data_IF_192162406095
#
_entry.id   IF_192162406095
#
_cell.length_a   1.000
_cell.length_b   1.000
_cell.length_c   1.000
_cell.angle_alpha   90.00
_cell.angle_beta   90.00
_cell.angle_gamma   90.00
#
_symmetry.space_group_name_H-M   'P 1'
#
loop_
_entity.id
_entity.type
_entity.pdbx_description
1 polymer ?
#
# COMPACT_ATOMS: atom_id res chain seq x y z
N UNK A 1 18.89 22.37 -27.04
CA UNK A 1 18.34 21.61 -26.63
C UNK A 1 16.87 20.98 -26.96
N UNK A 2 17.37 19.95 -26.49
CA UNK A 2 16.16 18.64 -26.90
C UNK A 2 14.91 18.77 -25.82
N UNK A 3 13.78 18.90 -26.03
CA UNK A 3 12.73 19.34 -26.16
C UNK A 3 12.57 17.75 -25.59
N UNK A 4 12.41 17.10 -24.33
CA UNK A 4 11.66 16.13 -23.97
C UNK A 4 10.39 16.16 -23.60
N UNK A 5 9.67 15.87 -24.54
CA UNK A 5 7.89 15.64 -24.32
C UNK A 5 8.20 14.06 -23.65
N UNK A 6 7.79 14.42 -21.93
CA UNK A 6 7.67 13.18 -21.05
C UNK A 6 5.77 13.00 -21.24
N UNK A 7 5.98 11.76 -22.10
CA UNK A 7 4.74 11.22 -22.47
C UNK A 7 4.36 10.73 -21.56
N UNK A 8 3.31 10.89 -21.27
CA UNK A 8 2.37 10.29 -19.62
C UNK A 8 2.60 9.03 -19.93
N UNK A 9 2.81 8.43 -18.75
CA UNK A 9 2.50 6.80 -18.69
C UNK A 9 1.16 6.26 -19.36
N UNK A 10 0.58 5.32 -19.89
CA UNK A 10 -0.71 4.84 -20.63
C UNK A 10 -0.72 4.47 -19.56
N UNK A 11 -2.14 4.53 -19.37
CA UNK A 11 -3.47 3.43 -18.29
C UNK A 11 -3.59 2.06 -18.92
N UNK A 12 -3.55 0.96 -18.45
CA UNK A 12 -3.71 0.02 -18.84
C UNK A 12 -4.91 -0.83 -18.26
N UNK A 13 -5.32 -1.87 -18.61
CA UNK A 13 -6.64 -2.51 -17.67
C UNK A 13 -5.98 -2.88 -16.63
N UNK A 14 -6.75 -3.18 -15.57
CA UNK A 14 -5.85 -3.02 -13.94
C UNK A 14 -5.66 -4.44 -14.22
N UNK A 15 -6.65 -5.24 -14.62
CA UNK A 15 -6.27 -6.87 -14.91
C UNK A 15 -4.93 -7.39 -14.48
N UNK A 16 -4.01 -6.37 -15.86
CA UNK A 16 -2.90 -6.28 -16.34
C UNK A 16 -2.10 -6.35 -16.03
N UNK A 17 -2.46 -5.29 -14.65
CA UNK A 17 -1.13 -4.83 -13.29
C UNK A 17 -1.21 -5.78 -12.49
N UNK A 18 0.29 -5.73 -11.75
CA UNK A 18 1.09 -6.46 -10.77
C UNK A 18 1.62 -5.55 -10.01
N UNK A 19 1.58 -5.50 -8.69
CA UNK A 19 2.73 -4.55 -8.00
C UNK A 19 4.02 -4.73 -7.82
N UNK A 20 4.32 -3.17 -8.08
CA UNK A 20 5.69 -2.89 -8.83
C UNK A 20 7.03 -3.76 -7.98
N UNK A 21 7.77 -4.39 -8.44
CA UNK A 21 9.04 -4.69 -7.13
C UNK A 21 9.51 -3.22 -6.60
N UNK A 22 9.71 -1.57 -7.09
CA UNK A 22 9.99 -0.81 -6.44
C UNK A 22 9.05 -0.21 -5.42
N UNK A 23 8.02 -0.59 -5.50
CA UNK A 23 6.64 -0.43 -4.45
C UNK A 23 6.89 -1.57 -3.58
N UNK A 24 6.38 -2.70 -3.64
CA UNK A 24 7.22 -3.77 -2.62
C UNK A 24 7.81 -3.72 -2.12
N UNK A 25 9.28 -3.18 -2.64
CA UNK A 25 10.41 -2.94 -1.59
C UNK A 25 9.97 -1.67 -0.84
N UNK A 26 9.54 -0.64 -1.61
CA UNK A 26 9.16 0.43 -0.41
C UNK A 26 8.45 -0.15 0.38
N UNK A 27 7.14 -0.58 0.02
CA UNK A 27 6.12 -1.19 1.65
C UNK A 27 7.62 -1.88 2.49
N UNK A 28 7.97 -3.10 2.28
CA UNK A 28 8.49 -3.63 3.06
C UNK A 28 9.15 -2.82 3.91
N UNK A 29 10.60 -1.95 3.44
CA UNK A 29 11.43 -0.76 4.34
C UNK A 29 10.45 0.06 5.19
N UNK A 30 8.98 0.37 4.72
CA UNK A 30 8.02 0.80 5.61
C UNK A 30 7.77 0.17 6.89
N UNK A 31 7.47 -1.04 6.34
CA UNK A 31 7.10 -2.11 7.85
C UNK A 31 7.67 -2.30 8.63
N UNK A 32 9.16 -2.11 8.02
CA UNK A 32 10.67 -2.72 8.73
C UNK A 32 10.40 -3.90 9.18
N UNK A 33 11.50 -4.50 9.37
CA UNK A 33 12.47 -6.26 9.71
C UNK A 33 11.55 -6.70 11.35
N UNK A 34 10.92 -5.60 12.01
CA UNK A 34 10.41 -6.20 13.03
C UNK A 34 11.47 -6.99 14.43
N UNK A 35 11.67 -7.73 15.36
CA UNK A 35 12.78 -8.03 15.70
C UNK A 35 13.39 -9.07 15.03
N UNK A 36 14.85 -8.89 14.97
CA UNK A 36 15.57 -9.61 14.56
C UNK A 36 17.22 -9.94 15.21
N UNK A 37 17.11 -11.55 15.30
CA UNK A 37 18.16 -12.36 15.36
C UNK A 37 19.33 -12.76 14.61
N UNK A 38 20.65 -13.09 15.06
CA UNK A 38 21.58 -13.54 14.17
C UNK A 38 21.34 -15.17 14.86
N UNK A 39 21.14 -15.74 13.79
CA UNK A 39 21.31 -17.68 14.17
C UNK A 39 23.17 -17.71 14.12
N UNK A 40 23.10 -19.16 14.80
CA UNK A 40 24.85 -19.72 14.74
C UNK A 40 25.28 -19.81 13.34
N UNK A 41 24.97 -20.13 12.51
CA UNK A 41 25.28 -20.10 10.86
C UNK A 41 25.04 -18.70 9.98
N UNK A 42 25.12 -17.42 10.91
CA UNK A 42 25.05 -16.37 10.63
C UNK A 42 23.79 -15.88 9.84
N UNK A 43 22.95 -16.69 9.80
CA UNK A 43 21.57 -16.13 9.08
C UNK A 43 20.95 -14.68 10.10
N UNK A 44 20.48 -14.01 9.53
CA UNK A 44 19.79 -12.91 10.14
C UNK A 44 17.73 -13.89 9.71
N UNK A 45 17.06 -13.62 11.50
CA UNK A 45 15.81 -14.41 10.93
C UNK A 45 15.05 -13.52 12.12
N UNK A 46 13.78 -13.59 11.71
CA UNK A 46 12.85 -12.76 12.50
C UNK A 46 12.33 -13.38 12.96
N UNK A 47 12.28 -13.34 14.24
CA UNK A 47 10.82 -14.06 15.28
C UNK A 47 9.77 -12.99 15.31
N UNK A 48 8.48 -14.20 15.59
CA UNK A 48 7.57 -13.62 15.93
C UNK A 48 7.32 -12.77 17.85
N UNK A 49 6.53 -11.40 17.16
CA UNK A 49 6.93 -10.41 18.32
C UNK A 49 4.66 -10.41 17.86
N UNK A 50 4.69 -8.98 19.13
CA UNK A 50 3.56 -8.01 19.08
C UNK A 50 4.17 -6.92 18.70
N UNK A 51 3.48 -6.32 17.74
CA UNK A 51 3.93 -5.18 17.68
C UNK A 51 3.58 -3.84 18.42
N UNK A 52 2.26 -3.99 19.07
CA UNK A 52 2.01 -2.98 19.92
C UNK A 52 1.20 -3.95 20.90
N UNK A 53 0.73 -3.46 22.33
CA UNK A 53 0.10 -4.42 22.99
C UNK A 53 -1.08 -4.07 22.56
N UNK A 54 -1.87 -4.98 22.88
CA UNK A 54 -3.26 -5.67 21.91
C UNK A 54 -3.52 -5.61 20.53
N UNK A 55 -2.47 -6.05 19.81
CA UNK A 55 -2.29 -6.27 18.20
C UNK A 55 -2.43 -7.79 18.43
N UNK A 56 -2.43 -8.74 17.24
CA UNK A 56 -2.16 -9.96 17.33
C UNK A 56 -0.55 -10.40 16.90
N UNK A 57 -0.02 -11.43 16.84
CA UNK A 57 1.52 -11.94 17.08
C UNK A 57 1.80 -11.71 15.37
N UNK A 58 2.80 -10.91 15.14
CA UNK A 58 3.26 -10.55 13.55
C UNK A 58 4.66 -11.46 13.47
N UNK A 59 5.02 -11.51 12.29
CA UNK A 59 6.26 -12.31 11.77
C UNK A 59 6.91 -11.37 11.05
N UNK A 60 8.41 -11.39 10.74
CA UNK A 60 9.18 -10.81 9.66
C UNK A 60 8.32 -9.39 8.96
N UNK A 61 7.87 -9.05 7.82
CA UNK A 61 7.35 -7.63 7.48
C UNK A 61 6.20 -7.37 7.26
N UNK A 62 5.32 -7.46 8.78
CA UNK A 62 3.92 -7.21 9.06
C UNK A 62 3.25 -8.27 9.20
N UNK A 63 3.56 -9.46 8.71
CA UNK A 63 2.89 -10.79 8.21
C UNK A 63 2.34 -11.04 9.82
N UNK A 64 0.51 -11.42 10.11
CA UNK A 64 0.09 -11.81 10.66
C UNK A 64 -0.76 -13.27 10.66
N UNK A 65 -0.22 -13.45 9.59
CA UNK A 65 -0.82 -14.91 8.81
C UNK A 65 0.58 -15.76 8.35
N UNK A 66 0.48 -17.17 7.92
CA UNK A 66 0.84 -17.91 6.49
C UNK A 66 -0.05 -17.79 5.82
N UNK A 67 0.29 -17.99 4.49
CA UNK A 67 -0.36 -18.41 2.98
C UNK A 67 -1.37 -19.38 3.30
N UNK A 68 -1.43 -20.37 4.01
CA UNK A 68 -2.77 -21.23 3.80
C UNK A 68 -4.08 -20.64 4.65
N UNK A 69 -3.57 -19.53 5.15
CA UNK A 69 -4.50 -19.19 6.38
C UNK A 69 -4.21 -18.91 7.84
N UNK A 70 -3.13 -19.78 8.49
CA UNK A 70 -2.39 -20.25 9.43
C UNK A 70 -2.52 -18.84 10.25
N UNK A 71 -2.85 -18.35 11.69
CA UNK A 71 -1.99 -16.76 12.01
C UNK A 71 -1.18 -17.27 13.18
N UNK A 72 -0.19 -16.56 12.52
CA UNK A 72 1.22 -16.53 13.19
C UNK A 72 1.27 -16.74 15.13
N UNK A 73 1.95 -17.49 15.80
CA UNK A 73 1.76 -17.55 16.64
C UNK A 73 3.10 -16.97 17.73
N UNK A 74 3.76 -16.75 19.01
CA UNK A 74 4.63 -16.50 19.39
C UNK A 74 5.02 -17.24 19.62
N UNK A 75 4.94 -18.62 19.77
CA UNK A 75 5.39 -19.91 19.69
C UNK A 75 6.31 -20.52 18.34
N UNK A 76 5.94 -20.16 17.32
CA UNK A 76 6.44 -20.13 16.25
C UNK A 76 7.37 -20.18 15.34
N UNK A 77 8.64 -20.80 14.85
CA UNK A 77 10.27 -20.88 14.53
C UNK A 77 10.23 -19.31 13.87
N UNK A 78 11.30 -19.07 14.50
CA UNK A 78 11.84 -17.65 13.49
C UNK A 78 11.91 -18.01 11.97
N UNK A 79 11.79 -17.42 11.40
CA UNK A 79 11.90 -17.80 9.71
C UNK A 79 13.30 -16.62 9.41
N UNK A 80 13.96 -17.26 8.26
CA UNK A 80 14.55 -16.06 7.29
C UNK A 80 14.02 -15.13 7.00
N UNK A 81 15.52 -14.26 6.14
CA UNK A 81 14.29 -12.77 5.75
C UNK A 81 14.45 -13.24 4.43
N UNK A 82 14.68 -14.19 3.90
CA UNK A 82 14.39 -14.14 2.26
C UNK A 82 12.48 -15.13 2.36
N UNK A 83 12.51 -16.03 3.30
CA UNK A 83 11.34 -16.26 3.86
C UNK A 83 10.44 -15.38 4.17
N UNK A 84 10.50 -14.59 5.40
CA UNK A 84 9.89 -13.15 5.53
C UNK A 84 9.43 -12.48 4.16
N UNK A 85 10.44 -12.29 3.48
CA UNK A 85 10.13 -11.44 1.95
C UNK A 85 9.10 -12.62 1.04
N UNK A 86 8.93 -13.65 0.95
CA UNK A 86 8.53 -14.60 0.14
C UNK A 86 6.93 -14.28 0.95
N UNK A 87 7.14 -14.59 2.33
CA UNK A 87 5.49 -14.61 2.53
C UNK A 87 5.07 -13.00 2.52
N UNK A 88 5.34 -11.95 2.81
CA UNK A 88 4.82 -11.13 2.12
C UNK A 88 4.48 -10.86 1.15
N UNK A 89 5.09 -10.83 0.11
CA UNK A 89 5.14 -10.95 -1.22
C UNK A 89 3.92 -11.72 -1.86
N UNK A 90 3.85 -13.23 -1.10
CA UNK A 90 2.27 -14.04 -1.12
C UNK A 90 1.25 -13.52 -1.02
N UNK A 91 1.27 -12.85 0.31
CA UNK A 91 0.22 -12.43 1.14
C UNK A 91 -0.42 -11.03 0.00
N UNK A 92 0.48 -10.38 -0.49
CA UNK A 92 0.45 -9.22 -0.86
C UNK A 92 -0.55 -9.57 -2.33
N UNK A 93 -0.07 -10.57 -3.33
CA UNK A 93 -0.39 -11.30 -4.09
C UNK A 93 -2.28 -11.50 -4.17
N UNK A 94 -2.24 -12.29 -2.78
CA UNK A 94 -3.96 -12.07 -2.54
C UNK A 94 -4.22 -11.05 -2.50
N UNK A 95 -4.08 -10.16 -1.94
CA UNK A 95 -4.70 -8.61 -1.46
C UNK A 95 -4.63 -8.10 -2.80
N UNK A 96 -3.85 -8.55 -3.57
CA UNK A 96 -3.86 -7.81 -4.99
C UNK A 96 -5.28 -8.32 -5.78
N UNK A 97 -5.36 -9.51 -5.98
CA UNK A 97 -6.20 -10.00 -6.33
C UNK A 97 -8.00 -9.65 -5.88
N UNK A 98 -7.89 -9.07 -4.91
CA UNK A 98 -9.13 -8.80 -4.16
C UNK A 98 -9.56 -7.41 -4.20
N UNK A 99 -7.69 -6.76 -4.59
CA UNK A 99 -7.84 -5.06 -5.10
C UNK A 99 -8.79 -5.43 -6.28
N UNK A 100 -7.86 -5.92 -7.61
CA UNK A 100 -8.62 -6.24 -8.87
C UNK A 100 -9.97 -6.23 -8.85
N UNK A 101 -10.46 -7.13 -8.33
CA UNK A 101 -11.89 -7.88 -8.56
C UNK A 101 -12.61 -6.43 -8.33
N UNK A 102 -12.12 -6.07 -6.81
CA UNK A 102 -13.25 -4.66 -6.50
C UNK A 102 -13.04 -3.29 -7.51
N UNK A 103 -12.29 -3.11 -8.58
CA UNK A 103 -12.80 -2.12 -9.74
C UNK A 103 -12.04 -2.98 -11.15
N UNK A 104 -13.01 -3.78 -11.53
CA UNK A 104 -13.41 -4.78 -12.80
C UNK A 104 -13.67 -3.42 -14.08
N UNK A 105 -13.07 -3.35 -15.22
CA UNK A 105 -12.60 -2.74 -16.10
C UNK A 105 -12.63 -1.41 -16.10
N UNK A 106 -11.50 -0.73 -14.65
CA UNK A 106 -11.15 0.00 -14.74
C UNK A 106 -9.70 0.29 -15.26
N UNK A 107 -9.09 1.12 -15.93
CA UNK A 107 -7.72 1.23 -16.43
C UNK A 107 -6.79 2.27 -15.73
N UNK A 108 -5.67 1.95 -15.02
CA UNK A 108 -4.37 2.35 -14.49
C UNK A 108 -3.95 2.44 -14.98
N UNK A 109 -2.67 3.66 -14.59
CA UNK A 109 -1.45 3.77 -14.84
C UNK A 109 -0.49 2.50 -13.78
N UNK A 110 0.93 2.57 -13.86
CA UNK A 110 1.34 1.50 -13.03
C UNK A 110 1.64 2.37 -11.61
N UNK A 111 2.04 3.78 -11.77
CA UNK A 111 1.80 4.34 -10.58
C UNK A 111 0.44 4.46 -9.38
N UNK A 112 -0.17 4.91 -10.27
CA UNK A 112 -1.52 4.72 -9.44
C UNK A 112 -1.85 3.45 -9.20
N UNK A 113 -1.54 2.26 -9.70
CA UNK A 113 -1.98 1.09 -9.26
C UNK A 113 -1.03 0.94 -7.56
N UNK A 114 0.19 1.29 -7.92
CA UNK A 114 1.01 0.92 -6.49
C UNK A 114 0.41 1.73 -5.57
N UNK A 115 0.04 2.93 -5.75
CA UNK A 115 -0.52 3.88 -4.39
C UNK A 115 -2.24 3.55 -4.21
N UNK A 116 -2.67 2.84 -4.35
CA UNK A 116 -3.55 2.61 -3.87
C UNK A 116 -4.18 0.86 -3.32
N UNK A 117 -2.72 0.16 -4.16
CA UNK A 117 -2.31 -0.86 -3.31
C UNK A 117 -1.41 -0.42 -2.07
N UNK A 118 -0.99 -0.13 -2.29
CA UNK A 118 0.11 0.43 -0.54
C UNK A 118 -1.01 1.40 -0.11
N UNK A 119 -2.52 1.90 -0.20
CA UNK A 119 -3.09 2.06 0.66
C UNK A 119 -4.16 1.53 0.98
N UNK A 120 -4.47 0.19 0.08
CA UNK A 120 -5.03 -0.86 0.65
C UNK A 120 -4.03 -1.70 1.56
N UNK A 121 -2.81 -2.30 1.23
CA UNK A 121 -2.50 -2.68 3.03
C UNK A 121 -2.08 -1.96 3.52
N UNK A 122 -1.97 -0.82 4.06
CA UNK A 122 -2.48 0.27 5.30
C UNK A 122 -3.51 -0.16 5.92
N UNK A 123 -5.02 0.37 4.89
CA UNK A 123 -6.40 0.33 5.74
C UNK A 123 -6.71 -0.95 5.62
N UNK A 124 -6.21 -1.63 4.95
CA UNK A 124 -7.33 -2.73 4.24
C UNK A 124 -8.69 -2.95 3.05
N UNK A 125 -8.62 -4.07 2.98
CA UNK A 125 -9.63 -3.81 1.37
C UNK A 125 -11.36 -3.31 1.99
N UNK A 126 -11.35 -3.25 3.17
CA UNK A 126 -12.92 -3.16 3.13
C UNK A 126 -13.13 -1.80 3.18
N UNK A 127 -12.13 -0.73 3.59
CA UNK A 127 -12.06 0.46 3.71
C UNK A 127 -11.59 1.42 2.25
N UNK A 128 -10.70 0.68 1.27
CA UNK A 128 -11.24 0.72 0.04
C UNK A 128 -11.97 0.27 -0.83
N UNK A 129 -12.73 -0.55 -0.26
CA UNK A 129 -13.90 -0.96 -1.01
C UNK A 129 -15.12 0.40 -0.57
N UNK A 130 -15.25 0.99 0.54
CA UNK A 130 -15.94 2.41 0.72
C UNK A 130 -15.76 3.85 0.76
N UNK A 131 -14.34 3.68 -0.30
CA UNK A 131 -13.40 4.83 -0.27
C UNK A 131 -13.79 5.68 -1.38
N UNK A 132 -13.96 7.09 -1.12
CA UNK A 132 -14.46 7.55 -2.37
C UNK A 132 -13.23 8.00 -3.60
N UNK A 133 -11.93 7.01 -3.50
CA UNK A 133 -10.82 6.94 -4.45
C UNK A 133 -11.46 5.79 -5.71
N UNK A 134 -11.53 4.51 -5.05
CA UNK A 134 -12.89 3.47 -5.69
C UNK A 134 -14.23 3.72 -6.41
N UNK A 135 -14.53 4.86 -5.81
CA UNK A 135 -15.84 4.98 -6.21
C UNK A 135 -15.71 6.09 -7.58
N UNK A 136 -14.81 7.51 -7.46
CA UNK A 136 -14.25 7.55 -8.50
C UNK A 136 -13.68 7.11 -9.57
N UNK A 137 -12.67 5.95 -9.77
CA UNK A 137 -12.48 5.30 -10.26
C UNK A 137 -13.31 4.03 -11.43
N UNK A 138 -13.83 3.96 -10.53
CA UNK A 138 -15.72 2.81 -11.26
C UNK A 138 -16.26 3.93 -11.62
N UNK A 139 -16.22 5.58 -11.80
CA UNK A 139 -17.21 6.63 -12.98
C UNK A 139 -15.94 6.70 -14.24
N UNK A 140 -14.86 6.53 -14.10
CA UNK A 140 -14.73 6.47 -14.86
C UNK A 140 -14.71 5.29 -16.43
N UNK A 141 -15.06 4.48 -16.37
CA UNK A 141 -15.80 3.57 -16.62
C UNK A 141 -17.15 3.79 -18.04
N UNK A 142 -17.67 4.54 -17.86
CA UNK A 142 -18.98 5.29 -18.48
C UNK A 142 -18.81 6.63 -18.69
N UNK A 143 -17.40 7.25 -18.02
CA UNK A 143 -17.11 8.67 -18.54
C UNK A 143 -17.22 9.08 -19.83
N UNK A 144 -16.98 10.20 -20.11
CA UNK A 144 -16.60 10.98 -21.75
C UNK A 144 -15.10 11.43 -21.48
N UNK A 145 -14.49 11.30 -22.67
CA UNK A 145 -12.91 11.68 -22.93
C UNK A 145 -12.59 13.11 -22.02
N UNK A 146 -13.45 14.11 -22.43
CA UNK A 146 -13.00 14.95 -21.38
C UNK A 146 -13.85 15.23 -19.68
N UNK A 147 -14.31 14.22 -19.26
CA UNK A 147 -14.34 13.58 -17.83
C UNK A 147 -13.27 13.14 -17.26
N UNK A 148 -12.61 12.22 -18.03
CA UNK A 148 -11.36 11.10 -17.62
C UNK A 148 -10.36 11.78 -16.64
N UNK A 149 -9.89 12.94 -16.86
CA UNK A 149 -9.01 13.22 -16.67
C UNK A 149 -9.10 13.69 -14.82
N UNK A 150 -10.48 14.84 -15.04
CA UNK A 150 -11.03 15.42 -13.83
C UNK A 150 -11.23 14.03 -12.53
N UNK A 151 -11.91 13.22 -13.03
CA UNK A 151 -11.79 11.48 -12.25
C UNK A 151 -10.92 11.01 -11.93
N UNK A 152 -9.52 10.72 -12.50
CA UNK A 152 -8.07 10.32 -11.93
C UNK A 152 -7.80 11.36 -10.72
N UNK A 153 -7.77 12.56 -11.43
CA UNK A 153 -7.20 13.72 -10.75
C UNK A 153 -7.98 13.41 -9.00
N UNK A 154 -9.33 13.48 -9.23
CA UNK A 154 -10.57 13.21 -7.75
C UNK A 154 -10.04 12.41 -7.13
N UNK A 155 -9.58 11.15 -8.06
CA UNK A 155 -9.45 9.56 -6.95
C UNK A 155 -7.98 9.78 -6.08
N UNK A 156 -7.02 10.45 -6.48
CA UNK A 156 -5.58 10.69 -5.89
C UNK A 156 -5.96 11.87 -4.83
N UNK A 157 -6.91 12.63 -5.00
CA UNK A 157 -6.94 13.36 -4.15
C UNK A 157 -8.07 12.72 -2.82
N UNK A 158 -8.64 11.95 -3.29
CA UNK A 158 -9.03 11.50 -2.06
C UNK A 158 -8.40 10.47 -1.15
N UNK A 159 -7.17 10.49 -1.59
CA UNK A 159 -5.83 10.11 -0.39
C UNK A 159 -5.53 10.88 0.86
N UNK A 160 -6.06 12.19 0.59
CA UNK A 160 -5.61 13.03 1.59
C UNK A 160 -6.26 12.93 2.62
N UNK A 161 -7.67 12.78 2.63
CA UNK A 161 -8.66 12.80 3.72
C UNK A 161 -8.35 11.59 4.63
N UNK A 162 -8.05 10.23 4.17
CA UNK A 162 -7.24 9.49 4.94
C UNK A 162 -5.99 9.77 5.81
N UNK A 163 -5.96 10.78 6.76
CA UNK A 163 -5.30 11.22 7.65
C UNK A 163 -5.74 10.93 8.83
N UNK A 164 -6.75 10.14 9.75
CA UNK A 164 -7.13 9.78 10.82
C UNK A 164 -6.09 8.21 11.64
N UNK A 165 -5.89 8.64 12.94
CA UNK A 165 -5.84 7.31 13.49
C UNK A 165 -5.92 7.38 14.50
N UNK A 166 -6.86 6.44 14.95
CA UNK A 166 -7.42 6.26 16.70
C UNK A 166 -7.86 7.94 17.15
N UNK A 167 -9.02 8.58 16.33
CA UNK A 167 -9.67 9.67 16.61
C UNK A 167 -8.72 10.45 16.44
N UNK A 168 -7.62 11.05 16.31
CA UNK A 168 -6.87 11.80 16.13
C UNK A 168 -6.82 11.95 14.49
N UNK A 169 -6.53 13.49 14.10
CA UNK A 169 -5.93 14.33 12.85
C UNK A 169 -4.79 13.76 12.83
N UNK A 170 -3.97 13.13 12.18
CA UNK A 170 -2.48 13.55 12.21
C UNK A 170 -1.66 14.19 10.99
N UNK A 171 -2.81 15.18 10.34
CA UNK A 171 -2.08 16.47 9.70
C UNK A 171 -2.19 17.55 10.59
N UNK A 172 -2.82 17.39 11.68
CA UNK A 172 -2.03 18.46 12.60
C UNK A 172 -1.11 18.60 13.43
N UNK A 173 0.14 19.37 13.82
CA UNK A 173 1.38 19.34 14.46
C UNK A 173 0.94 18.96 16.14
N UNK A 174 0.15 19.22 16.81
CA UNK A 174 -0.24 18.43 18.11
C UNK A 174 -0.09 17.18 18.21
N UNK A 175 -0.80 16.60 16.91
CA UNK A 175 -0.65 14.68 17.16
C UNK A 175 1.17 14.35 16.80
N UNK A 176 2.00 15.15 16.68
CA UNK A 176 3.07 14.50 16.12
C UNK A 176 3.83 14.27 17.24
N UNK A 177 4.86 14.30 17.28
CA UNK A 177 6.04 13.40 18.20
C UNK A 177 6.21 11.92 18.47
N UNK A 178 7.03 11.41 19.29
CA UNK A 178 7.53 10.19 19.67
C UNK A 178 5.81 8.87 19.78
N UNK A 179 4.88 9.60 20.44
CA UNK A 179 3.99 8.56 20.36
C UNK A 179 2.78 9.19 18.97
N UNK A 180 3.07 10.36 18.55
CA UNK A 180 2.06 10.21 17.48
C UNK A 180 1.81 9.94 16.14
N UNK A 181 0.85 10.49 15.21
CA UNK A 181 0.60 9.78 14.40
C UNK A 181 1.01 11.05 12.85
N UNK A 182 2.13 11.65 12.74
CA UNK A 182 2.35 12.26 11.81
C UNK A 182 2.59 11.06 10.36
N UNK A 183 3.88 10.47 11.05
CA UNK A 183 3.98 9.26 9.91
C UNK A 183 2.44 8.32 8.67
N UNK A 184 1.47 9.09 9.46
CA UNK A 184 0.35 8.86 8.40
C UNK A 184 0.01 9.36 7.49
N UNK A 185 0.10 10.86 8.16
CA UNK A 185 -0.24 11.57 7.47
C UNK A 185 1.28 12.22 6.17
N UNK A 186 2.20 11.95 6.24
CA UNK A 186 3.50 11.96 5.59
C UNK A 186 2.97 11.02 4.31
N UNK A 187 2.84 9.54 5.22
CA UNK A 187 2.46 8.58 3.81
C UNK A 187 1.38 8.99 3.00
N UNK A 188 0.32 9.84 3.34
CA UNK A 188 -0.84 9.95 2.73
C UNK A 188 -0.06 10.88 1.17
N UNK A 189 0.32 12.20 1.99
CA UNK A 189 0.73 13.20 1.28
C UNK A 189 1.75 12.30 0.06
N UNK A 190 2.85 11.16 0.59
CA UNK A 190 3.65 11.08 -0.30
C UNK A 190 2.54 10.28 -1.36
N UNK A 191 1.79 9.69 -1.06
CA UNK A 191 1.03 8.67 -2.02
C UNK A 191 -0.04 9.23 -2.54
N UNK A 192 -0.06 10.73 -2.81
CA UNK A 192 -0.70 11.82 -3.51
C UNK A 192 0.20 12.46 -4.44
N UNK A 193 1.13 12.55 -4.18
CA UNK A 193 1.80 13.24 -4.90
C UNK A 193 2.71 12.56 -6.03
N UNK A 194 2.62 11.26 -5.68
CA UNK A 194 3.02 10.15 -6.54
C UNK A 194 1.59 10.06 -7.70
N UNK A 195 0.51 9.84 -7.20
CA UNK A 195 -0.57 9.37 -7.72
C UNK A 195 -0.45 10.83 -8.64
N UNK A 196 -0.66 12.43 -8.32
CA UNK A 196 -0.56 13.12 -9.01
C UNK A 196 0.42 13.36 -9.84
N UNK A 197 1.89 13.16 -9.85
CA UNK A 197 2.45 12.76 -11.16
C UNK A 197 2.26 12.02 -12.23
N UNK A 198 1.35 11.01 -11.67
CA UNK A 198 0.67 10.88 -13.24
C UNK A 198 -0.30 11.35 -13.93
N UNK A 199 -0.99 12.24 -13.38
CA UNK A 199 -1.56 13.10 -13.98
C UNK A 199 -1.06 14.06 -14.26
N UNK A 200 0.19 14.82 -14.61
CA UNK A 200 0.52 15.78 -15.12
C UNK A 200 1.31 15.83 -16.49
N UNK A 201 0.74 14.59 -17.36
CA UNK A 201 0.90 14.30 -18.79
C UNK A 201 0.33 14.06 -19.53
N UNK A 202 -0.92 14.20 -19.52
CA UNK A 202 -1.84 14.45 -20.30
C UNK A 202 -2.11 15.58 -21.39
#
# INVERSE_FOLDING_TARGET
MSDRSATSPARVAVAGLALSVAAFVGWVAKEGDGPTAVRADGQLVHAPYIPTTGDVPTIGHGSTRYEDGTPVRLTDAPITRARAQQLARNLHSEEEVRFKASIPGVNLTQGEFDQYMDFTGQFGISNWRSSSMRRRLLETRTATPDQLAGLYRAACDALLPWKNQNGRDCSLPQNWGPKGCKGVWTRQQERHAKCMAEQVAQ
#
